data_IF_151019860719
#
_entry.id   IF_151019860719
#
_cell.length_a   1.000
_cell.length_b   1.000
_cell.length_c   1.000
_cell.angle_alpha   90.00
_cell.angle_beta   90.00
_cell.angle_gamma   90.00
#
_symmetry.space_group_name_H-M   'P 1'
#
loop_
_entity.id
_entity.type
_entity.pdbx_description
1 polymer ?
#
# COMPACT_ATOMS: atom_id res chain seq x y z
N UNK A 1 8.38 26.45 -0.11
CA UNK A 1 9.06 24.99 0.53
C UNK A 1 7.73 23.90 0.51
N UNK A 2 8.09 22.77 0.50
CA UNK A 2 7.40 21.93 0.87
C UNK A 2 7.73 20.99 1.96
N UNK A 3 6.91 21.09 2.41
CA UNK A 3 7.37 20.71 4.30
C UNK A 3 7.77 18.96 3.84
N UNK A 4 9.17 18.71 4.60
CA UNK A 4 9.16 17.12 4.40
C UNK A 4 9.75 16.65 6.16
N UNK A 5 9.38 15.91 5.91
CA UNK A 5 9.70 15.21 6.91
C UNK A 5 10.98 14.23 7.41
N UNK A 6 11.82 14.69 8.27
CA UNK A 6 12.71 14.19 9.10
C UNK A 6 12.37 12.81 9.42
N UNK A 7 14.06 12.12 9.35
CA UNK A 7 13.87 10.55 9.64
C UNK A 7 13.50 10.48 11.33
N UNK A 8 13.91 11.43 12.29
CA UNK A 8 13.40 11.98 13.37
C UNK A 8 11.83 11.94 13.26
N UNK A 9 11.61 12.60 13.00
CA UNK A 9 9.79 12.78 12.75
C UNK A 9 8.86 11.70 12.24
N UNK A 10 9.53 11.16 11.46
CA UNK A 10 9.01 9.40 10.97
C UNK A 10 9.58 8.59 11.98
N UNK A 11 10.48 8.62 13.23
CA UNK A 11 10.14 7.65 14.26
C UNK A 11 9.44 8.16 14.96
N UNK A 12 9.52 9.75 15.40
CA UNK A 12 8.09 9.92 16.41
C UNK A 12 6.93 9.25 15.78
N UNK A 13 6.69 9.51 14.77
CA UNK A 13 4.93 8.81 14.04
C UNK A 13 5.32 8.13 14.49
N UNK A 14 5.95 6.68 13.74
CA UNK A 14 5.57 5.54 14.45
C UNK A 14 6.19 5.28 15.73
N UNK A 15 6.31 5.91 16.51
CA UNK A 15 6.21 5.81 18.27
C UNK A 15 4.57 5.72 18.80
N UNK A 16 4.23 6.92 18.10
CA UNK A 16 2.72 7.20 18.03
C UNK A 16 1.42 6.59 17.47
N UNK A 17 1.93 5.72 16.19
CA UNK A 17 1.20 4.82 15.60
C UNK A 17 1.03 3.88 16.71
N UNK A 18 -0.67 3.49 16.72
CA UNK A 18 -0.89 2.04 16.91
C UNK A 18 -1.97 1.57 16.04
N UNK A 19 -1.89 2.08 14.42
CA UNK A 19 -2.66 1.58 13.70
C UNK A 19 -1.61 0.64 13.03
N UNK A 20 -1.34 -0.80 12.70
CA UNK A 20 -0.49 -1.17 12.34
C UNK A 20 -0.89 -0.93 10.61
N UNK A 21 -1.87 -0.79 9.99
CA UNK A 21 -1.72 -0.58 8.67
C UNK A 21 -1.02 0.60 8.24
N UNK A 22 -1.15 1.52 9.14
CA UNK A 22 -0.51 2.75 8.87
C UNK A 22 0.71 2.85 8.89
N UNK A 23 1.16 2.19 9.78
CA UNK A 23 2.65 1.87 10.25
C UNK A 23 3.61 1.13 9.21
N UNK A 24 3.06 0.38 8.44
CA UNK A 24 3.54 -0.66 7.12
C UNK A 24 3.43 0.65 5.83
N UNK A 25 2.12 1.06 5.96
CA UNK A 25 2.18 2.26 5.05
C UNK A 25 2.98 3.44 4.94
N UNK A 26 3.51 3.89 6.00
CA UNK A 26 4.69 5.08 6.71
C UNK A 26 5.99 4.21 5.55
N UNK A 27 6.02 3.27 6.61
CA UNK A 27 7.57 2.37 6.03
C UNK A 27 7.57 2.48 4.76
N UNK A 28 6.97 1.77 3.95
CA UNK A 28 7.25 1.33 2.36
C UNK A 28 6.98 3.07 1.65
N UNK A 29 6.18 3.99 2.20
CA UNK A 29 6.42 5.28 1.40
C UNK A 29 7.49 6.21 1.73
N UNK A 30 8.49 5.25 2.83
CA UNK A 30 9.64 6.43 3.56
C UNK A 30 10.75 5.62 2.92
N UNK A 31 11.03 4.35 4.00
CA UNK A 31 11.68 3.48 3.47
C UNK A 31 12.27 2.55 2.14
N UNK A 32 11.06 2.22 1.45
CA UNK A 32 10.79 1.96 -0.13
C UNK A 32 10.74 2.93 -1.65
N UNK A 33 10.51 3.95 -0.89
CA UNK A 33 9.63 5.16 -1.98
C UNK A 33 8.58 4.43 -2.84
N UNK A 34 7.75 3.95 -2.63
CA UNK A 34 6.27 3.68 -2.87
C UNK A 34 5.37 4.50 -3.40
N UNK A 35 5.15 4.33 -4.39
CA UNK A 35 3.81 5.55 -4.64
C UNK A 35 2.27 5.19 -3.75
N UNK A 36 1.78 5.74 -3.89
CA UNK A 36 0.47 5.06 -2.51
C UNK A 36 -0.23 3.95 -3.42
N UNK A 37 -0.48 4.34 -4.96
CA UNK A 37 -1.06 3.49 -5.68
C UNK A 37 -0.41 2.09 -5.93
N UNK A 38 1.14 2.21 -5.88
CA UNK A 38 2.01 1.11 -5.96
C UNK A 38 1.76 0.02 -4.35
N UNK A 39 1.50 0.96 -3.62
CA UNK A 39 1.22 -0.30 -2.08
C UNK A 39 0.22 -0.64 -2.24
N UNK A 40 -1.08 0.10 -2.49
CA UNK A 40 -2.10 -0.26 -2.47
C UNK A 40 -2.16 -1.60 -3.55
N UNK A 41 -2.08 -1.61 -4.70
CA UNK A 41 -1.85 -2.94 -5.61
C UNK A 41 -0.64 -3.96 -5.36
N UNK A 42 -0.24 -4.01 -4.00
CA UNK A 42 0.47 -5.15 -3.76
C UNK A 42 -0.26 -6.36 -3.37
N UNK A 43 0.35 -7.38 -3.97
CA UNK A 43 -0.14 -8.37 -3.72
C UNK A 43 0.78 -9.81 -3.32
N UNK A 44 0.85 -10.27 -2.67
CA UNK A 44 1.57 -11.47 -2.23
C UNK A 44 2.89 -12.13 -3.09
N UNK A 45 1.56 -12.50 -4.44
CA UNK A 45 2.83 -13.10 -5.33
C UNK A 45 4.20 -12.28 -5.83
N UNK A 46 3.94 -10.65 -5.91
CA UNK A 46 4.99 -10.25 -5.58
C UNK A 46 6.03 -9.58 -4.87
N UNK A 47 5.97 -10.21 -3.46
CA UNK A 47 6.61 -10.15 -2.16
C UNK A 47 7.46 -11.49 -2.14
N UNK A 48 8.56 -11.22 -2.15
CA UNK A 48 9.74 -12.54 -1.12
C UNK A 48 9.89 -11.94 0.48
N UNK A 49 9.29 -12.39 1.00
CA UNK A 49 9.54 -12.35 2.61
C UNK A 49 9.93 -14.01 2.87
N UNK A 50 10.51 -14.63 2.34
CA UNK A 50 10.96 -16.05 3.21
C UNK A 50 11.92 -15.61 4.07
N UNK A 51 12.31 -16.24 5.04
CA UNK A 51 12.82 -16.52 6.05
C UNK A 51 14.40 -16.50 6.09
N UNK A 52 15.00 -17.02 4.71
CA UNK A 52 15.99 -17.27 4.45
C UNK A 52 16.45 -15.48 3.68
N UNK A 53 15.17 -15.04 2.84
CA UNK A 53 15.71 -13.92 2.13
C UNK A 53 15.77 -13.00 2.85
N UNK A 54 14.77 -12.50 4.28
CA UNK A 54 15.06 -11.92 5.46
C UNK A 54 16.24 -11.80 6.03
N UNK A 55 16.94 -12.88 6.44
CA UNK A 55 17.96 -13.08 6.89
C UNK A 55 18.58 -12.81 5.73
N UNK A 56 19.29 -13.09 4.91
CA UNK A 56 20.46 -12.55 3.54
C UNK A 56 19.84 -11.46 3.47
N UNK A 57 18.97 -10.23 3.68
CA UNK A 57 18.87 -8.90 2.85
C UNK A 57 18.22 -8.73 1.20
N UNK A 58 18.19 -10.35 0.92
CA UNK A 58 17.40 -10.31 -0.21
C UNK A 58 15.74 -10.16 -0.33
N UNK A 59 14.59 -9.90 0.78
CA UNK A 59 14.04 -9.71 0.62
C UNK A 59 13.34 -8.64 -0.29
N UNK A 60 11.98 -8.76 -0.93
CA UNK A 60 12.12 -7.69 -1.95
C UNK A 60 10.51 -7.77 -2.17
N UNK A 61 10.03 -6.65 -2.42
CA UNK A 61 8.63 -6.09 -3.65
C UNK A 61 9.07 -6.16 -5.03
N UNK A 62 8.57 -6.65 -5.96
CA UNK A 62 8.47 -6.20 -6.92
C UNK A 62 7.23 -5.50 -7.91
N UNK A 63 7.69 -3.99 -8.08
CA UNK A 63 6.70 -3.52 -7.90
C UNK A 63 6.17 -3.47 -9.89
N UNK A 64 5.27 -3.89 -10.08
CA UNK A 64 4.64 -4.58 -11.38
C UNK A 64 3.16 -3.63 -11.88
N UNK A 65 2.67 -3.17 -10.79
CA UNK A 65 1.25 -3.05 -11.22
C UNK A 65 1.18 -1.52 -10.48
N UNK A 66 -0.81 -1.13 -10.60
CA UNK A 66 -1.25 0.27 -9.28
C UNK A 66 -2.57 -0.26 -9.59
N UNK A 67 -2.91 0.50 -8.30
CA UNK A 67 -4.57 0.55 -8.15
C UNK A 67 -4.93 1.76 -8.50
N UNK A 68 -5.74 1.92 -9.15
CA UNK A 68 -6.44 2.91 -9.63
C UNK A 68 -8.24 3.26 -9.74
N UNK A 69 -8.73 4.27 -9.20
CA UNK A 69 -9.91 4.66 -9.42
C UNK A 69 -10.39 5.30 -11.14
N UNK A 70 -11.26 4.24 -12.01
CA UNK A 70 -11.21 4.75 -13.07
C UNK A 70 -13.02 5.17 -13.53
N UNK A 71 -13.06 6.33 -14.15
CA UNK A 71 -15.33 6.16 -14.53
C UNK A 71 -15.39 4.64 -15.49
N UNK A 72 -16.85 4.24 -15.43
CA UNK A 72 -16.81 3.13 -16.15
C UNK A 72 -16.76 3.62 -17.76
N UNK A 73 -17.42 4.49 -17.87
CA UNK A 73 -17.13 4.73 -19.38
C UNK A 73 -15.87 4.78 -20.07
N UNK A 74 -14.71 5.00 -19.04
CA UNK A 74 -13.12 4.93 -19.46
C UNK A 74 -12.87 3.96 -19.65
N UNK A 75 -13.23 2.90 -19.04
CA UNK A 75 -13.23 1.03 -18.63
C UNK A 75 -13.69 0.65 -19.77
N UNK A 76 -14.94 1.56 -20.27
CA UNK A 76 -15.27 0.93 -22.01
C UNK A 76 -14.64 1.64 -23.14
N UNK A 77 -14.09 2.60 -22.97
CA UNK A 77 -13.48 3.33 -23.84
C UNK A 77 -11.76 2.81 -24.40
N UNK A 78 -11.41 2.37 -22.99
CA UNK A 78 -9.83 1.54 -22.66
C UNK A 78 -9.64 0.57 -23.17
N UNK A 79 -10.89 -0.38 -23.76
CA UNK A 79 -10.96 -1.16 -24.21
C UNK A 79 -9.81 -2.59 -23.92
N UNK A 80 -9.51 -2.82 -22.42
CA UNK A 80 -8.90 -3.95 -21.42
C UNK A 80 -7.26 -3.03 -21.50
N UNK A 81 -6.64 -2.53 -22.15
CA UNK A 81 -5.59 -2.72 -22.90
C UNK A 81 -4.85 -1.96 -20.95
N UNK A 82 -3.70 -2.81 -21.02
CA UNK A 82 -3.08 -3.11 -19.34
C UNK A 82 -4.27 -3.04 -18.23
N UNK A 83 -5.64 -3.64 -18.22
CA UNK A 83 -5.99 -3.69 -17.06
C UNK A 83 -6.02 -5.30 -16.65
N UNK A 84 -5.27 -5.18 -15.62
CA UNK A 84 -5.17 -6.71 -15.16
C UNK A 84 -6.82 -7.31 -14.20
N UNK A 85 -7.26 -6.48 -13.47
CA UNK A 85 -8.07 -7.23 -12.59
C UNK A 85 -9.24 -6.01 -12.15
N UNK A 86 -10.34 -6.12 -12.27
CA UNK A 86 -11.71 -5.06 -12.58
C UNK A 86 -12.32 -5.56 -10.90
N UNK A 87 -12.27 -4.85 -9.60
CA UNK A 87 -12.90 -4.99 -8.34
C UNK A 87 -14.14 -4.65 -8.82
N UNK A 88 -15.64 -5.63 -8.43
CA UNK A 88 -16.82 -5.32 -7.80
C UNK A 88 -17.21 -3.84 -7.16
N UNK A 89 -17.84 -3.17 -7.29
CA UNK A 89 -18.11 -1.88 -6.80
C UNK A 89 -18.84 -1.97 -5.31
N UNK A 90 -19.27 -1.56 -4.34
CA UNK A 90 -19.22 -1.46 -3.08
C UNK A 90 -20.77 -1.32 -3.22
N UNK A 91 -21.34 -0.08 -4.48
CA UNK A 91 -22.42 0.28 -4.52
C UNK A 91 -22.76 0.38 -5.58
N UNK A 92 -23.87 -0.23 -6.34
CA UNK A 92 -23.90 -0.62 -7.70
C UNK A 92 -23.94 0.91 -8.53
N UNK A 93 -24.61 2.11 -7.45
CA UNK A 93 -24.82 2.94 -8.28
C UNK A 93 -23.54 3.72 -8.96
N UNK A 94 -22.38 3.41 -8.31
CA UNK A 94 -21.15 4.17 -8.20
C UNK A 94 -20.99 3.99 -10.20
N UNK A 95 -20.64 5.58 -10.58
CA UNK A 95 -19.71 5.60 -12.03
C UNK A 95 -18.78 5.74 -11.99
N UNK A 96 -17.97 4.98 -10.85
CA UNK A 96 -16.69 4.64 -10.54
C UNK A 96 -16.25 3.18 -10.21
N UNK A 97 -15.40 2.40 -10.96
CA UNK A 97 -14.29 1.12 -10.93
C UNK A 97 -13.68 1.48 -10.34
N UNK A 98 -13.05 0.24 -9.36
CA UNK A 98 -11.30 0.20 -9.14
C UNK A 98 -11.19 -1.15 -9.93
N UNK A 99 -9.76 -0.80 -10.31
CA UNK A 99 -8.58 -1.71 -10.91
C UNK A 99 -7.32 -1.84 -10.62
N UNK A 100 -6.62 -2.89 -10.99
CA UNK A 100 -5.44 -3.08 -11.06
C UNK A 100 -5.06 -3.05 -12.93
N UNK A 101 -4.09 -2.50 -12.71
CA UNK A 101 -3.58 -2.25 -14.04
C UNK A 101 -2.42 -1.93 -14.27
N UNK A 102 -1.69 -2.16 -15.28
CA UNK A 102 -0.04 -2.15 -15.75
C UNK A 102 0.30 -0.29 -15.27
N UNK A 103 1.42 -0.53 -14.73
CA UNK A 103 2.01 0.93 -14.64
C UNK A 103 2.03 1.90 -16.42
N UNK A 104 2.09 3.10 -16.53
CA UNK A 104 2.01 3.78 -17.44
C UNK A 104 3.34 3.67 -18.04
N UNK A 105 4.25 3.58 -17.29
CA UNK A 105 5.92 3.45 -17.84
C UNK A 105 6.12 2.02 -17.61
N UNK A 106 7.42 1.37 -18.42
CA UNK A 106 8.27 0.25 -18.38
C UNK A 106 8.60 0.67 -17.31
N UNK A 107 9.52 1.98 -17.30
CA UNK A 107 10.32 1.99 -15.56
C UNK A 107 10.00 2.07 -14.42
N UNK A 108 8.64 2.06 -14.57
CA UNK A 108 8.02 1.59 -13.13
C UNK A 108 8.08 0.77 -12.63
N UNK A 109 8.25 -0.20 -13.51
CA UNK A 109 8.73 -1.62 -13.31
C UNK A 109 9.74 -1.76 -12.20
N UNK A 110 9.88 -2.51 -11.03
CA UNK A 110 11.08 -2.43 -10.62
C UNK A 110 10.97 -3.33 -9.51
N UNK A 111 12.12 -3.81 -9.19
CA UNK A 111 12.09 -4.52 -7.67
C UNK A 111 12.83 -3.71 -6.75
N UNK A 112 12.58 -3.66 -5.42
CA UNK A 112 12.26 -2.59 -4.69
C UNK A 112 13.14 -3.58 -3.48
N UNK A 113 14.19 -3.79 -3.00
CA UNK A 113 14.68 -4.47 -1.35
C UNK A 113 13.85 -3.69 -0.01
N UNK A 114 13.91 -5.17 0.58
CA UNK A 114 12.98 -4.37 2.01
C UNK A 114 14.30 -4.45 3.25
N UNK A 115 14.25 -3.45 3.96
CA UNK A 115 14.98 -3.44 4.99
C UNK A 115 14.15 -4.34 5.75
N UNK A 116 14.82 -5.20 6.98
CA UNK A 116 14.92 -6.29 7.36
C UNK A 116 12.97 -5.84 8.30
N UNK A 117 13.29 -4.43 8.71
CA UNK A 117 12.26 -4.26 10.11
C UNK A 117 10.77 -4.34 8.90
N UNK A 118 10.80 -3.86 7.95
CA UNK A 118 9.82 -3.75 6.87
C UNK A 118 9.60 -4.74 6.56
N UNK A 119 10.35 -5.88 6.20
CA UNK A 119 10.02 -7.47 5.88
C UNK A 119 9.25 -8.32 6.92
N UNK A 120 9.92 -7.69 8.48
CA UNK A 120 8.99 -8.36 9.33
C UNK A 120 7.64 -7.58 9.54
N UNK A 121 7.73 -6.77 9.63
CA UNK A 121 6.47 -5.71 9.17
C UNK A 121 5.17 -6.44 8.19
N UNK A 122 5.91 -6.90 7.16
CA UNK A 122 4.91 -7.72 5.80
C UNK A 122 4.54 -9.02 6.52
N UNK A 123 5.36 -10.25 7.42
CA UNK A 123 5.11 -11.23 8.14
C UNK A 123 4.40 -11.27 8.56
N UNK A 124 4.21 -10.46 9.85
CA UNK A 124 3.14 -9.69 10.56
C UNK A 124 2.03 -9.85 9.91
N UNK A 125 1.68 -8.50 8.62
CA UNK A 125 0.92 -8.20 8.23
C UNK A 125 0.06 -9.76 7.16
N UNK A 126 0.91 -10.70 7.18
CA UNK A 126 0.02 -12.03 6.35
C UNK A 126 -0.24 -12.82 7.55
N UNK A 127 0.14 -12.79 8.58
CA UNK A 127 -0.38 -13.41 9.95
C UNK A 127 -2.07 -13.00 10.17
N UNK A 128 -1.92 -11.48 10.10
CA UNK A 128 -2.98 -10.77 10.43
C UNK A 128 -4.31 -11.44 9.20
N UNK A 129 -3.59 -11.51 8.04
CA UNK A 129 -4.88 -11.59 7.16
C UNK A 129 -5.20 -13.15 7.09
N UNK A 130 -4.33 -13.99 7.72
CA UNK A 130 -4.69 -15.30 7.71
C UNK A 130 -5.70 -15.26 8.49
N UNK A 131 -5.11 -14.64 9.72
CA UNK A 131 -6.46 -14.83 10.78
C UNK A 131 -7.61 -14.19 10.57
N UNK A 132 -7.96 -13.30 9.78
CA UNK A 132 -8.84 -12.60 9.43
C UNK A 132 -9.48 -13.73 8.20
N UNK A 133 -9.05 -14.06 7.30
CA UNK A 133 -9.67 -15.64 6.59
C UNK A 133 -10.41 -16.90 7.07
N UNK A 134 -9.71 -17.02 8.69
CA UNK A 134 -10.09 -18.16 9.46
C UNK A 134 -11.48 -17.41 9.99
N UNK A 135 -11.48 -16.69 10.82
CA UNK A 135 -12.53 -15.51 11.31
C UNK A 135 -13.59 -15.42 10.34
N UNK A 136 -13.52 -14.52 9.14
CA UNK A 136 -14.51 -14.84 8.30
C UNK A 136 -14.97 -15.71 7.52
N UNK A 137 -14.05 -16.74 7.28
CA UNK A 137 -14.30 -17.52 6.56
C UNK A 137 -14.65 -17.41 5.01
N UNK A 138 -16.43 -17.98 4.78
CA UNK A 138 -16.63 -17.90 3.18
C UNK A 138 -17.12 -16.36 2.88
N UNK A 139 -17.42 -15.35 4.20
CA UNK A 139 -17.64 -13.92 3.66
C UNK A 139 -16.23 -13.04 3.28
N UNK A 140 -14.81 -13.93 4.37
CA UNK A 140 -13.77 -13.45 3.02
C UNK A 140 -13.50 -13.39 1.32
N UNK A 141 -13.43 -12.17 0.91
CA UNK A 141 -12.74 -12.30 -0.71
C UNK A 141 -11.50 -12.00 -0.97
N UNK A 142 -10.88 -13.02 -0.92
CA UNK A 142 -9.36 -13.34 -0.92
C UNK A 142 -8.55 -12.73 -2.52
N UNK A 143 -8.40 -11.54 -2.61
CA UNK A 143 -7.72 -11.19 -3.45
C UNK A 143 -6.42 -11.10 -3.36
N UNK A 144 -5.83 -11.36 -2.35
CA UNK A 144 -4.18 -11.86 -2.57
C UNK A 144 -3.32 -10.33 -2.22
N UNK A 145 -4.48 -9.27 -1.40
CA UNK A 145 -3.99 -7.91 -1.18
C UNK A 145 -3.46 -8.06 0.05
N UNK A 146 -2.15 -7.17 0.28
CA UNK A 146 -1.51 -6.56 1.75
C UNK A 146 -2.50 -5.52 2.26
N UNK A 147 -2.75 -4.52 1.20
CA UNK A 147 -3.78 -3.48 1.70
C UNK A 147 -5.25 -4.07 1.58
N UNK A 148 -6.07 -4.48 1.94
CA UNK A 148 -7.68 -4.68 2.05
C UNK A 148 -8.18 -4.65 3.79
N UNK A 149 -9.04 -4.53 3.74
CA UNK A 149 -10.50 -4.09 4.50
C UNK A 149 -10.44 -5.55 5.22
N UNK A 150 -10.71 -6.03 6.08
CA UNK A 150 -10.91 -7.22 7.03
C UNK A 150 -11.99 -7.95 5.86
N UNK A 151 -12.56 -8.39 5.39
CA UNK A 151 -13.46 -8.46 4.81
C UNK A 151 -12.57 -9.34 3.20
N UNK A 152 -11.67 -8.44 3.06
CA UNK A 152 -10.51 -8.83 1.85
C UNK A 152 -10.41 -7.56 0.79
N UNK A 153 -11.41 -7.46 0.69
CA UNK A 153 -12.00 -6.00 -0.03
C UNK A 153 -10.62 -5.05 -0.23
N UNK A 154 -10.20 -4.43 -1.65
CA UNK A 154 -9.27 -3.51 -1.76
C UNK A 154 -9.38 -2.24 -1.11
N UNK A 155 -7.76 -1.89 -0.31
CA UNK A 155 -8.04 -0.60 0.56
C UNK A 155 -7.81 1.09 -0.27
N UNK A 156 -8.44 1.55 -0.30
CA UNK A 156 -7.97 2.89 -1.33
C UNK A 156 -7.55 4.12 -0.45
N UNK A 157 -6.69 4.83 -1.42
CA UNK A 157 -5.68 5.58 -0.99
C UNK A 157 -6.53 6.63 0.51
N UNK A 158 -7.81 6.99 0.13
CA UNK A 158 -8.41 8.17 1.26
C UNK A 158 -8.60 7.07 2.54
N UNK A 159 -8.38 5.81 2.82
CA UNK A 159 -8.22 5.41 3.85
C UNK A 159 -7.19 5.46 4.40
N UNK A 160 -6.01 5.87 3.87
CA UNK A 160 -4.70 5.65 4.34
C UNK A 160 -4.13 7.40 4.32
N UNK A 161 -5.03 8.30 3.58
CA UNK A 161 -4.54 10.09 4.17
C UNK A 161 -5.54 10.01 5.23
N UNK A 162 -6.72 9.76 5.15
CA UNK A 162 -7.46 9.79 6.78
C UNK A 162 -7.07 9.52 7.97
N UNK A 163 -6.36 8.27 7.63
CA UNK A 163 -5.27 7.77 9.28
C UNK A 163 -4.36 8.25 9.35
N UNK A 164 -3.48 9.21 8.32
CA UNK A 164 -2.54 9.55 8.44
C UNK A 164 -2.69 10.87 8.91
N UNK A 165 -3.79 11.71 8.58
CA UNK A 165 -3.86 12.87 8.81
C UNK A 165 -4.86 13.55 10.00
N UNK A 166 -5.08 12.25 10.58
CA UNK A 166 -5.53 12.28 12.19
C UNK A 166 -4.25 11.71 13.03
N UNK A 167 -3.02 11.01 12.50
CA UNK A 167 -2.22 10.88 13.16
C UNK A 167 -1.38 11.80 13.85
N UNK A 168 -1.22 12.97 12.47
CA UNK A 168 -0.68 14.11 12.25
C UNK A 168 -1.24 15.63 13.44
N UNK A 169 -2.44 15.23 13.37
CA UNK A 169 -3.59 16.31 13.47
C UNK A 169 -3.59 15.97 15.80
N UNK A 170 -3.79 14.21 15.98
CA UNK A 170 -3.67 14.00 17.43
C UNK A 170 -2.42 14.05 18.11
N UNK A 171 -1.35 14.56 17.19
CA UNK A 171 0.00 14.31 18.07
C UNK A 171 0.91 15.53 17.68
N UNK A 172 0.08 16.17 17.26
CA UNK A 172 0.76 17.79 16.68
C UNK A 172 2.37 17.47 16.21
N UNK A 173 1.88 16.89 15.23
CA UNK A 173 3.38 16.53 13.91
C UNK A 173 3.11 17.18 13.23
N UNK A 174 4.44 17.82 11.95
CA UNK A 174 4.11 18.77 11.23
C UNK A 174 3.17 18.06 9.57
N UNK A 175 2.43 18.89 9.31
CA UNK A 175 1.67 18.99 8.12
C UNK A 175 2.36 18.57 7.23
N UNK A 176 2.36 17.33 6.29
CA UNK A 176 2.44 16.94 4.96
C UNK A 176 1.65 16.15 4.59
N UNK A 177 1.45 16.31 3.33
CA UNK A 177 0.67 14.96 2.47
C UNK A 177 1.32 14.27 2.05
N UNK A 178 0.73 12.81 2.11
CA UNK A 178 1.61 11.15 2.83
C UNK A 178 2.43 11.16 1.07
N UNK A 179 2.07 11.57 0.09
CA UNK A 179 3.03 11.25 -1.09
C UNK A 179 4.58 12.19 -0.60
N UNK A 180 4.47 13.28 0.35
CA UNK A 180 5.39 14.16 0.60
C UNK A 180 6.77 12.77 1.10
N UNK A 181 6.68 12.10 2.19
CA UNK A 181 7.06 10.76 2.45
C UNK A 181 8.20 10.05 1.63
N UNK A 182 7.98 10.10 0.32
CA UNK A 182 8.53 9.58 -0.57
C UNK A 182 9.78 9.97 -0.66
N UNK A 183 9.47 11.38 -0.83
CA UNK A 183 10.72 12.35 -1.15
C UNK A 183 11.44 12.69 -0.09
N UNK A 184 10.91 12.85 1.05
CA UNK A 184 11.94 12.48 2.27
C UNK A 184 12.71 11.47 2.18
N UNK A 185 12.83 10.13 1.70
CA UNK A 185 13.83 9.23 1.76
C UNK A 185 14.92 9.80 0.39
N UNK A 186 14.90 10.18 -0.30
CA UNK A 186 15.55 10.43 -1.25
C UNK A 186 17.02 11.38 -1.33
N UNK A 187 16.63 12.35 0.36
CA UNK A 187 17.81 13.52 1.04
C UNK A 187 18.34 12.86 1.47
N UNK A 188 18.46 11.49 2.40
CA UNK A 188 19.16 10.70 3.01
C UNK A 188 19.61 9.40 2.38
#
# INVERSE_FOLDING_TARGET
ERDIWTAETLSKAMEVCDDPILSLALNLAFSCSLRIGEMLCLTWDCIDIAPQSIENGSAYIFVNKELQRVTRGALDDLSDKGVIKKFPPCIASTHTALVLKEPKTKTSIRRVYLPKTVAYMLVERKKEIDELMDLFGDEYIDNNLVFCSSNGRPMESQVINRAFNKLIKENGLPHVVFHSLRHSSITY
#
